data_IF_035441872691
#
_entry.id   IF_035441872691
#
_cell.length_a   1.000
_cell.length_b   1.000
_cell.length_c   1.000
_cell.angle_alpha   90.00
_cell.angle_beta   90.00
_cell.angle_gamma   90.00
#
_symmetry.space_group_name_H-M   'P 1'
#
loop_
_entity.id
_entity.type
_entity.pdbx_description
1 polymer ?
#
# COMPACT_ATOMS: atom_id res chain seq x y z
N UNK A 1 12.16 13.32 21.30
CA UNK A 1 12.07 13.47 19.73
C UNK A 1 12.44 12.72 18.98
N UNK A 2 12.02 12.47 18.10
CA UNK A 2 12.68 11.70 17.03
C UNK A 2 12.84 13.26 15.87
N UNK A 3 14.18 13.34 15.24
CA UNK A 3 14.71 14.52 14.58
C UNK A 3 13.99 13.76 12.89
N UNK A 4 14.65 14.64 12.06
CA UNK A 4 14.46 13.66 10.84
C UNK A 4 15.68 12.84 10.62
N UNK A 5 16.34 12.86 10.70
CA UNK A 5 17.40 12.24 10.54
C UNK A 5 17.29 10.71 11.50
N UNK A 6 16.66 10.58 12.68
CA UNK A 6 15.98 9.55 13.07
C UNK A 6 15.21 8.64 12.70
N UNK A 7 14.28 9.62 12.12
CA UNK A 7 12.71 9.01 11.27
C UNK A 7 13.79 8.81 10.33
N UNK A 8 14.78 8.73 9.46
CA UNK A 8 15.16 8.29 8.10
C UNK A 8 15.70 6.61 8.69
N UNK A 9 16.70 6.77 9.46
CA UNK A 9 17.16 5.86 10.15
C UNK A 9 16.01 4.38 10.42
N UNK A 10 15.20 4.56 11.36
CA UNK A 10 14.27 4.12 11.83
C UNK A 10 13.41 3.60 10.35
N UNK A 11 13.04 4.27 9.10
CA UNK A 11 12.43 3.80 8.53
C UNK A 11 13.29 2.79 7.25
N UNK A 12 14.41 3.01 7.57
CA UNK A 12 15.61 2.30 6.53
C UNK A 12 15.81 1.04 7.18
N UNK A 13 16.11 1.00 9.06
CA UNK A 13 15.83 -0.39 9.81
C UNK A 13 14.31 -0.75 9.31
N UNK A 14 13.59 -0.54 9.52
CA UNK A 14 12.02 -1.27 9.16
C UNK A 14 12.05 -2.31 8.18
N UNK A 15 12.58 -1.29 6.44
CA UNK A 15 12.54 -1.74 5.05
C UNK A 15 13.60 -3.01 5.38
N UNK A 16 14.58 -3.17 5.84
CA UNK A 16 15.61 -3.62 5.87
C UNK A 16 15.22 -4.80 6.64
N UNK A 17 14.68 -4.69 7.85
CA UNK A 17 14.15 -5.76 8.82
C UNK A 17 12.92 -6.70 8.34
N UNK A 18 11.57 -5.59 7.42
CA UNK A 18 10.68 -6.37 6.48
C UNK A 18 11.36 -7.09 5.51
N UNK A 19 12.02 -7.26 5.01
CA UNK A 19 12.98 -8.16 3.85
C UNK A 19 13.64 -9.35 4.33
N UNK A 20 14.42 -9.02 5.45
CA UNK A 20 14.85 -10.11 5.92
C UNK A 20 13.21 -10.90 6.55
N UNK A 21 12.69 -10.67 7.36
CA UNK A 21 11.80 -11.25 7.97
C UNK A 21 10.83 -11.87 7.14
N UNK A 22 10.53 -11.45 5.82
CA UNK A 22 10.09 -12.08 5.05
C UNK A 22 10.39 -11.89 3.32
N UNK A 23 11.09 -12.49 3.26
CA UNK A 23 12.00 -12.95 2.30
C UNK A 23 10.94 -12.95 0.65
N UNK A 24 10.48 -12.37 0.14
CA UNK A 24 9.97 -12.46 -0.90
C UNK A 24 9.91 -11.77 -2.08
N UNK A 25 10.03 -11.99 -3.31
CA UNK A 25 9.97 -9.97 -3.87
C UNK A 25 8.50 -9.95 -4.43
N UNK A 26 8.47 -8.41 -4.04
CA UNK A 26 6.59 -8.13 -4.37
C UNK A 26 7.03 -7.63 -5.65
N UNK A 27 5.46 -7.60 -6.30
CA UNK A 27 5.21 -7.04 -7.56
C UNK A 27 5.64 -5.01 -7.68
N UNK A 28 5.01 -4.80 -6.88
CA UNK A 28 5.27 -2.93 -6.34
C UNK A 28 5.10 -2.49 -7.66
N UNK A 29 6.14 -2.26 -8.78
CA UNK A 29 6.35 -1.19 -10.06
C UNK A 29 5.66 -2.28 -11.00
N UNK A 30 6.41 -3.53 -10.74
CA UNK A 30 6.77 -4.38 -12.06
C UNK A 30 5.28 -5.34 -12.33
N UNK A 31 3.93 -4.43 -12.54
CA UNK A 31 2.86 -5.14 -12.62
C UNK A 31 2.50 -5.10 -14.64
N UNK A 32 3.53 -4.79 -14.74
CA UNK A 32 3.69 -5.24 -16.05
C UNK A 32 2.37 -3.87 -17.14
N UNK A 33 1.63 -2.93 -16.26
CA UNK A 33 0.91 -2.07 -16.82
C UNK A 33 1.42 -1.04 -16.34
N UNK A 34 1.43 -0.28 -17.05
CA UNK A 34 2.41 1.30 -16.98
C UNK A 34 1.38 1.93 -16.20
N UNK A 35 1.85 3.02 -15.29
CA UNK A 35 0.90 3.76 -14.09
C UNK A 35 -0.05 2.71 -13.34
N UNK A 36 0.41 1.66 -13.45
CA UNK A 36 0.09 0.99 -12.07
C UNK A 36 0.83 0.53 -11.26
N UNK A 37 0.82 0.33 -10.01
CA UNK A 37 1.64 0.20 -8.84
C UNK A 37 1.11 -0.53 -7.83
N UNK A 38 1.80 -1.14 -7.24
CA UNK A 38 1.50 -1.52 -5.69
C UNK A 38 2.30 -1.09 -4.42
N UNK A 39 1.89 -0.42 -3.06
CA UNK A 39 2.81 0.21 -2.38
C UNK A 39 2.63 -0.01 -1.06
N UNK A 40 3.85 0.11 -0.44
CA UNK A 40 3.18 0.16 0.97
C UNK A 40 3.38 1.66 1.30
N UNK A 41 2.86 1.11 2.75
CA UNK A 41 3.25 2.74 3.37
C UNK A 41 3.13 2.66 4.92
N UNK A 42 4.16 3.26 5.24
CA UNK A 42 4.44 3.34 6.72
C UNK A 42 4.60 4.61 7.18
N UNK A 43 3.88 5.40 8.25
CA UNK A 43 4.78 6.75 8.82
C UNK A 43 4.70 6.77 10.26
N UNK A 44 4.28 8.09 10.74
CA UNK A 44 4.13 7.95 12.22
C UNK A 44 3.57 7.93 12.74
N UNK A 45 1.93 7.67 12.15
CA UNK A 45 0.74 7.31 12.54
C UNK A 45 -0.16 6.07 12.18
N UNK A 46 0.09 5.84 10.73
CA UNK A 46 -0.49 4.79 10.11
C UNK A 46 0.10 4.22 9.12
N UNK A 47 -0.76 3.09 8.94
CA UNK A 47 0.37 2.06 7.50
C UNK A 47 -1.09 1.80 6.58
N UNK A 48 -0.67 1.56 5.30
CA UNK A 48 -1.18 0.97 4.60
C UNK A 48 -0.72 0.63 3.45
N UNK A 49 -1.46 -0.73 2.84
CA UNK A 49 -0.87 -1.39 1.61
C UNK A 49 -2.12 -0.96 0.16
N UNK A 50 -1.56 -0.31 -0.92
CA UNK A 50 -2.41 0.09 -2.22
C UNK A 50 -1.92 -0.03 -3.18
N UNK A 51 -2.96 -0.24 -4.17
CA UNK A 51 -3.26 -0.34 -5.53
C UNK A 51 -2.90 0.93 -6.23
N UNK A 52 -2.04 1.34 -7.01
CA UNK A 52 -2.15 3.04 -7.02
C UNK A 52 -2.30 3.16 -8.87
N UNK A 53 -3.33 3.74 -9.27
CA UNK A 53 -3.36 4.32 -10.66
C UNK A 53 -2.61 6.03 -10.94
N UNK A 54 -1.73 5.69 -11.40
CA UNK A 54 -1.26 6.94 -11.76
C UNK A 54 -0.49 7.52 -12.96
N UNK A 55 -1.60 7.72 -14.16
CA UNK A 55 -1.32 8.26 -15.46
C UNK A 55 -2.55 9.20 -15.66
N UNK A 56 -2.41 9.40 -16.98
CA UNK A 56 -2.78 10.58 -17.66
C UNK A 56 -4.39 10.22 -17.31
N UNK A 57 -5.59 11.04 -16.94
CA UNK A 57 -6.66 11.09 -16.88
C UNK A 57 -7.52 10.09 -17.79
N UNK A 58 -7.65 9.62 -18.76
CA UNK A 58 -7.74 8.76 -19.56
C UNK A 58 -8.42 7.32 -19.21
N UNK A 59 -6.65 7.22 -19.03
CA UNK A 59 -5.68 5.59 -18.78
C UNK A 59 -6.48 5.54 -17.39
N UNK A 60 -6.52 6.48 -16.31
CA UNK A 60 -6.77 6.24 -14.56
C UNK A 60 -8.21 5.43 -15.62
N UNK A 61 -9.10 6.48 -15.94
CA UNK A 61 -10.74 6.19 -16.11
C UNK A 61 -10.76 4.84 -16.52
N UNK A 62 -10.02 4.28 -17.23
CA UNK A 62 -9.65 3.01 -18.41
C UNK A 62 -9.65 2.23 -17.02
N UNK A 63 -8.43 2.11 -16.38
CA UNK A 63 -8.21 1.07 -15.32
C UNK A 63 -9.12 1.25 -14.50
N UNK A 64 -9.59 2.15 -13.65
CA UNK A 64 -10.41 1.99 -12.81
C UNK A 64 -12.03 1.49 -13.31
N UNK A 65 -12.40 1.68 -14.47
CA UNK A 65 -13.47 1.19 -14.74
C UNK A 65 -13.34 -0.11 -14.62
N UNK A 66 -12.20 -1.14 -15.43
CA UNK A 66 -11.95 -2.17 -15.14
C UNK A 66 -11.89 -3.02 -13.38
N UNK A 67 -11.09 -2.16 -12.84
CA UNK A 67 -11.43 -2.33 -11.52
C UNK A 67 -12.40 -2.96 -10.82
N UNK A 68 -13.02 -1.40 -11.28
CA UNK A 68 -14.63 -1.60 -9.86
C UNK A 68 -15.38 -2.39 -10.55
N UNK A 69 -15.40 -3.16 -12.24
CA UNK A 69 -15.81 -4.00 -12.51
C UNK A 69 -15.60 -5.57 -11.78
N UNK A 70 -14.48 -5.35 -11.20
CA UNK A 70 -13.74 -6.60 -10.67
C UNK A 70 -13.99 -6.42 -8.92
N UNK A 71 -14.83 -4.97 -8.23
CA UNK A 71 -14.77 -4.83 -6.88
C UNK A 71 -15.36 -5.85 -6.12
N UNK A 72 -16.53 -6.58 -6.99
CA UNK A 72 -17.21 -7.76 -6.33
C UNK A 72 -16.12 -8.88 -5.09
N UNK A 73 -15.47 -9.45 -6.70
CA UNK A 73 -14.42 -10.49 -7.01
C UNK A 73 -13.52 -10.08 -5.74
N UNK A 74 -12.51 -8.54 -5.69
CA UNK A 74 -11.89 -8.53 -4.93
C UNK A 74 -12.48 -8.30 -3.32
N UNK A 75 -13.56 -7.87 -3.42
CA UNK A 75 -14.15 -7.64 -1.60
C UNK A 75 -14.39 -8.91 -1.04
N UNK A 76 -15.33 -9.87 -1.63
CA UNK A 76 -15.33 -10.95 -1.55
C UNK A 76 -14.61 -12.20 -1.06
N UNK A 77 -13.44 -12.15 -1.93
CA UNK A 77 -12.67 -13.39 -2.15
C UNK A 77 -11.01 -13.31 -1.43
N UNK A 78 -10.81 -11.94 -1.29
CA UNK A 78 -9.48 -10.95 -1.27
C UNK A 78 -8.93 -10.57 -0.07
N UNK A 79 -10.19 -9.14 -0.01
CA UNK A 79 -9.81 -8.42 0.98
C UNK A 79 -10.91 -7.25 1.16
N UNK A 80 -12.16 -7.90 1.81
CA UNK A 80 -13.21 -7.43 2.14
C UNK A 80 -13.29 -5.80 2.91
N UNK A 81 -12.07 -5.16 3.29
CA UNK A 81 -11.84 -4.10 4.14
C UNK A 81 -11.76 -2.90 2.94
N UNK A 82 -11.27 -3.37 1.79
CA UNK A 82 -10.65 -2.29 0.66
C UNK A 82 -11.07 -1.28 0.64
N UNK A 83 -10.71 -0.41 0.59
CA UNK A 83 -11.09 0.93 0.44
C UNK A 83 -11.32 1.72 -1.40
N UNK A 84 -12.41 1.94 -1.94
CA UNK A 84 -11.69 2.07 -3.93
C UNK A 84 -12.15 3.69 -3.55
N UNK A 85 -10.80 4.71 -3.76
CA UNK A 85 -11.03 6.04 -3.83
C UNK A 85 -10.74 7.04 -5.53
N UNK A 86 -11.62 6.73 -6.75
CA UNK A 86 -10.92 7.17 -7.49
C UNK A 86 -10.21 8.51 -7.85
N UNK A 87 -10.26 9.62 -6.85
CA UNK A 87 -9.73 11.06 -6.00
C UNK A 87 -9.20 11.15 -5.09
N UNK A 88 -7.85 10.25 -4.63
CA UNK A 88 -7.21 10.19 -3.67
C UNK A 88 -6.16 11.08 -4.06
N UNK A 89 -6.16 11.90 -2.93
CA UNK A 89 -4.69 13.25 -3.01
C UNK A 89 -3.69 12.95 -2.33
N UNK A 90 -2.62 12.72 -2.87
CA UNK A 90 -1.26 12.35 -1.74
C UNK A 90 -0.90 13.61 -1.10
N UNK A 91 0.43 13.36 -0.44
CA UNK A 91 0.70 14.80 0.21
C UNK A 91 1.48 16.06 -0.56
N UNK A 92 2.08 15.40 -1.51
CA UNK A 92 2.10 15.90 -2.35
C UNK A 92 0.92 17.14 -3.19
N UNK A 93 -0.34 16.69 -3.06
CA UNK A 93 -1.22 17.28 -3.62
C UNK A 93 -1.60 16.31 -5.09
N UNK A 94 -0.91 15.72 -5.80
CA UNK A 94 -1.16 14.79 -6.71
C UNK A 94 -2.53 13.88 -6.54
N UNK A 95 -3.17 14.21 -7.48
CA UNK A 95 -4.49 12.63 -7.30
C UNK A 95 -4.18 11.93 -8.26
N UNK A 96 -4.70 10.73 -7.80
CA UNK A 96 -4.34 9.86 -8.25
C UNK A 96 -5.63 8.88 -7.58
N UNK A 97 -5.77 7.88 -8.50
CA UNK A 97 -6.60 6.81 -7.80
C UNK A 97 -6.38 5.65 -7.33
N UNK A 98 -7.09 5.06 -6.56
CA UNK A 98 -5.97 4.19 -5.51
C UNK A 98 -7.41 3.12 -4.84
N UNK A 99 -7.13 1.72 -4.77
CA UNK A 99 -7.35 0.92 -4.01
C UNK A 99 -6.45 0.95 -2.37
N UNK A 100 -6.77 0.72 -1.06
CA UNK A 100 -6.22 0.97 -0.29
C UNK A 100 -6.75 0.12 0.95
N UNK A 101 -6.21 -0.56 1.60
CA UNK A 101 -6.28 -1.23 3.12
C UNK A 101 -6.04 -0.54 4.19
N UNK A 102 -6.24 0.27 4.98
CA UNK A 102 -5.55 0.85 6.24
C UNK A 102 -5.53 -0.24 7.22
N UNK A 103 -4.17 -0.36 8.24
CA UNK A 103 -4.16 -1.12 9.37
C UNK A 103 -5.01 0.25 10.27
N UNK A 104 -6.07 -0.64 10.41
CA UNK A 104 -6.94 -0.12 11.65
C UNK A 104 -6.68 -0.13 13.00
N UNK A 105 -5.05 0.14 13.46
CA UNK A 105 -4.40 -0.39 14.80
C UNK A 105 -3.67 1.20 14.30
N UNK A 106 -3.33 1.93 15.86
CA UNK A 106 -2.27 2.74 15.86
C UNK A 106 -0.88 2.27 15.74
N UNK A 107 -0.23 2.67 14.72
CA UNK A 107 1.52 2.17 14.68
C UNK A 107 1.83 3.37 14.25
N UNK A 108 3.29 2.98 14.52
CA UNK A 108 3.91 4.04 14.28
C UNK A 108 5.67 3.74 13.71
N UNK A 109 6.32 3.92 12.77
CA UNK A 109 7.49 3.86 12.68
C UNK A 109 8.86 5.05 13.59
N UNK A 110 8.22 5.73 14.61
CA UNK A 110 9.00 5.63 15.61
C UNK A 110 9.07 4.75 17.09
N UNK A 111 7.75 3.51 17.13
CA UNK A 111 7.29 2.98 18.01
C UNK A 111 7.45 1.59 17.44
N UNK A 112 8.83 1.00 17.68
CA UNK A 112 9.12 -0.65 17.62
C UNK A 112 8.26 -1.55 17.67
N UNK A 113 7.44 -1.43 18.46
CA UNK A 113 6.83 -2.14 19.37
C UNK A 113 5.51 -2.94 18.69
N UNK A 114 5.69 -1.85 17.44
CA UNK A 114 4.02 -1.97 16.55
C UNK A 114 4.35 -2.51 15.40
N UNK A 115 5.96 -2.71 14.97
CA UNK A 115 6.89 -2.89 14.27
C UNK A 115 6.40 -4.53 13.31
N UNK A 116 6.53 -5.39 14.35
CA UNK A 116 6.07 -6.73 13.59
C UNK A 116 4.83 -6.84 13.27
N UNK A 117 3.60 -6.10 14.11
CA UNK A 117 2.41 -6.56 13.61
C UNK A 117 2.30 -5.82 12.52
N UNK A 118 2.98 -4.65 12.05
CA UNK A 118 2.95 -3.82 10.50
C UNK A 118 3.66 -4.62 9.58
N UNK A 119 4.27 -5.51 9.69
CA UNK A 119 5.40 -6.01 8.39
C UNK A 119 4.10 -7.47 8.47
N UNK A 120 3.89 -7.88 9.57
CA UNK A 120 2.53 -9.27 9.40
C UNK A 120 1.45 -8.66 8.71
N UNK A 121 0.96 -7.78 8.92
CA UNK A 121 -0.23 -6.66 8.07
C UNK A 121 0.21 -6.86 6.57
N UNK A 122 1.43 -6.13 6.47
CA UNK A 122 2.26 -6.00 4.40
C UNK A 122 1.95 -7.31 4.11
N UNK A 123 2.26 -8.34 4.96
CA UNK A 123 2.29 -9.86 4.41
C UNK A 123 1.14 -10.33 3.96
N UNK A 124 0.41 -10.32 4.64
CA UNK A 124 -0.96 -10.91 4.14
C UNK A 124 -1.67 -10.04 3.44
N UNK A 125 -1.90 -8.36 3.52
CA UNK A 125 -2.60 -8.04 2.87
C UNK A 125 -2.14 -8.00 1.45
N UNK A 126 -0.86 -7.38 1.10
CA UNK A 126 0.11 -7.65 -0.63
C UNK A 126 -0.07 -9.19 -0.99
N UNK A 127 0.24 -10.00 -0.09
CA UNK A 127 0.21 -11.21 -1.05
C UNK A 127 -1.19 -11.35 -1.08
N UNK A 128 -2.52 -11.09 -0.95
CA UNK A 128 -3.99 -10.88 -1.21
C UNK A 128 -3.80 -10.24 -2.75
N UNK A 129 -3.45 -8.70 -2.59
CA UNK A 129 -3.40 -8.27 -3.78
C UNK A 129 -2.96 -8.73 -4.82
N UNK A 130 -2.01 -9.18 -4.50
CA UNK A 130 -0.87 -9.72 -5.69
C UNK A 130 -1.55 -10.97 -6.49
N UNK A 131 -2.22 -12.41 -5.67
CA UNK A 131 -3.53 -12.99 -5.68
C UNK A 131 -4.18 -13.14 -6.83
N UNK A 132 -4.88 -11.10 -6.52
CA UNK A 132 -6.27 -11.07 -6.82
C UNK A 132 -5.45 -10.64 -8.19
N UNK A 133 -4.67 -9.74 -8.69
CA UNK A 133 -4.02 -9.60 -9.99
C UNK A 133 -3.41 -10.13 -10.51
#
# INVERSE_FOLDING_TARGET
>A
MFSKEDSRLLKQEFWTSFGKSFPRKWTLYDTKLKGVSFKFHFDTKTALVALDIEDDLEKRIKYWGKLISLKTILTEKFLPDAIFDEAYVLENGKEISRIYIPLNQKVSIHNKGTWRHTMEFFNEKMSSFEAFF
#
